data_IF_543836468645
#
_entry.id   IF_543836468645
#
_cell.length_a   1.000
_cell.length_b   1.000
_cell.length_c   1.000
_cell.angle_alpha   90.00
_cell.angle_beta   90.00
_cell.angle_gamma   90.00
#
_symmetry.space_group_name_H-M   'P 1'
#
loop_
_entity.id
_entity.type
_entity.pdbx_description
1 polymer ?
#
# COMPACT_ATOMS: atom_id res chain seq x y z
N UNK A 1 4.95 -12.78 -4.35
CA UNK A 1 4.11 -13.12 -3.29
C UNK A 1 4.57 -12.60 -2.04
N UNK A 2 3.76 -10.88 -1.71
CA UNK A 2 4.04 -10.19 -0.38
C UNK A 2 4.42 -10.86 0.95
N UNK A 3 5.03 -10.42 1.50
CA UNK A 3 5.39 -10.46 2.88
C UNK A 3 5.89 -9.54 3.74
N UNK A 4 5.32 -9.32 5.21
CA UNK A 4 5.24 -8.61 6.18
C UNK A 4 6.13 -8.82 7.45
N UNK A 5 7.06 -8.28 8.10
CA UNK A 5 7.71 -8.50 9.52
C UNK A 5 6.93 -7.63 10.49
N UNK A 6 6.80 -8.35 11.45
CA UNK A 6 5.59 -8.19 12.54
C UNK A 6 5.87 -6.47 13.14
N UNK A 7 7.17 -5.82 12.84
CA UNK A 7 7.14 -5.15 12.92
C UNK A 7 6.55 -3.53 12.40
N UNK A 8 6.18 -3.94 11.05
CA UNK A 8 5.59 -3.27 9.97
C UNK A 8 3.99 -2.83 10.55
N UNK A 9 4.04 -2.18 11.47
CA UNK A 9 2.56 -2.15 12.63
C UNK A 9 1.81 -1.09 11.95
N UNK A 10 1.97 -0.41 11.17
CA UNK A 10 1.16 0.76 9.78
C UNK A 10 0.39 -0.01 9.10
N UNK A 11 1.55 -0.80 8.28
CA UNK A 11 0.88 -1.48 7.39
C UNK A 11 -0.18 -2.60 7.52
N UNK A 12 0.22 -3.28 8.85
CA UNK A 12 -0.59 -4.09 9.38
C UNK A 12 -1.59 -3.84 9.67
N UNK A 13 -1.71 -2.38 10.71
CA UNK A 13 -3.29 -1.75 11.03
C UNK A 13 -4.12 -1.68 10.17
N UNK A 14 -3.28 -1.36 9.00
CA UNK A 14 -4.03 -0.17 8.27
C UNK A 14 -4.90 -1.06 6.71
N UNK A 15 -4.78 -2.27 6.80
CA UNK A 15 -4.79 -3.31 6.28
C UNK A 15 -5.99 -4.46 6.71
N UNK A 16 -6.42 -4.05 7.96
CA UNK A 16 -7.78 -4.13 8.94
C UNK A 16 -8.59 -3.38 9.10
N UNK A 17 -8.40 -2.23 8.37
CA UNK A 17 -9.02 -0.50 8.49
C UNK A 17 -9.33 0.01 7.09
N UNK A 18 -8.44 -0.57 5.75
CA UNK A 18 -8.75 -0.26 4.86
C UNK A 18 -9.82 -0.64 4.12
N UNK A 19 -10.75 0.22 3.41
CA UNK A 19 -12.58 -0.24 2.88
C UNK A 19 -12.48 0.78 2.07
N UNK A 20 -13.93 0.48 0.75
CA UNK A 20 -14.49 1.06 0.18
C UNK A 20 -15.72 1.59 0.72
N UNK A 21 -15.53 2.67 -0.09
CA UNK A 21 -16.45 4.23 -0.05
C UNK A 21 -17.63 3.69 -0.41
N UNK A 22 -18.36 2.85 -0.16
CA UNK A 22 -20.44 2.41 -0.55
C UNK A 22 -20.98 3.43 -1.00
N UNK A 23 -20.39 4.67 -0.61
CA UNK A 23 -21.28 6.65 -0.82
C UNK A 23 -20.67 7.05 -1.77
N UNK A 24 -19.98 6.59 -2.46
CA UNK A 24 -19.15 7.17 -3.60
C UNK A 24 -19.73 7.76 -4.43
N UNK A 25 -20.32 6.72 -5.19
CA UNK A 25 -21.00 6.31 -6.45
C UNK A 25 -20.14 5.88 -7.53
N UNK A 26 -18.44 5.64 -6.97
CA UNK A 26 -17.67 5.19 -7.72
C UNK A 26 -16.76 4.21 -6.80
N UNK A 27 -15.63 3.32 -7.54
CA UNK A 27 -14.99 2.36 -7.29
C UNK A 27 -13.70 3.29 -5.80
N UNK A 28 -13.82 3.45 -5.18
CA UNK A 28 -12.91 4.22 -4.80
C UNK A 28 -12.73 4.00 -3.04
N UNK A 29 -11.65 3.68 -2.30
CA UNK A 29 -11.66 3.36 -0.82
C UNK A 29 -11.77 5.16 0.19
N UNK A 30 -12.18 4.89 1.19
CA UNK A 30 -12.14 5.94 1.75
C UNK A 30 -10.76 6.21 2.42
N UNK A 31 -10.11 7.82 2.16
CA UNK A 31 -8.66 8.11 2.24
C UNK A 31 -8.76 8.26 3.18
N UNK A 32 -9.08 7.50 4.61
CA UNK A 32 -8.65 7.31 5.82
C UNK A 32 -7.73 5.78 6.32
N UNK A 33 -6.47 6.64 6.52
CA UNK A 33 -5.60 4.94 7.20
C UNK A 33 -5.18 4.51 5.79
N UNK A 34 -4.52 5.22 5.34
CA UNK A 34 -3.96 4.59 4.03
C UNK A 34 -2.69 5.23 3.28
N UNK A 35 -2.07 5.66 4.12
CA UNK A 35 -0.86 5.93 3.76
C UNK A 35 0.05 4.66 3.03
N UNK A 36 0.14 3.84 4.66
CA UNK A 36 1.27 2.54 3.93
C UNK A 36 0.36 1.86 3.28
N UNK A 37 -0.80 1.56 3.23
CA UNK A 37 -1.52 0.90 1.56
C UNK A 37 -1.51 1.59 0.41
N UNK A 38 -1.16 2.79 0.16
CA UNK A 38 -0.58 4.00 -0.61
C UNK A 38 1.13 3.42 -1.24
N UNK A 39 1.71 3.87 -0.15
CA UNK A 39 3.17 3.58 -0.12
C UNK A 39 3.15 1.56 -0.96
N UNK A 40 2.47 1.26 -0.16
CA UNK A 40 2.30 -0.64 -1.27
C UNK A 40 2.46 -0.52 -2.35
N UNK A 41 0.52 0.26 -2.67
CA UNK A 41 0.22 -0.01 -4.15
C UNK A 41 1.29 0.54 -4.79
N UNK A 42 1.94 1.85 -4.91
CA UNK A 42 3.25 2.28 -5.65
C UNK A 42 4.07 1.48 -6.02
N UNK A 43 4.62 0.67 -5.04
CA UNK A 43 5.77 -0.77 -5.01
C UNK A 43 5.11 -1.41 -6.05
N UNK A 44 3.74 -2.25 -5.83
CA UNK A 44 3.41 -3.26 -6.21
C UNK A 44 3.35 -2.51 -8.15
N UNK A 45 2.46 -1.66 -7.96
CA UNK A 45 2.33 -1.24 -9.81
C UNK A 45 3.48 -1.07 -10.09
N UNK A 46 4.81 -0.12 -9.44
CA UNK A 46 6.13 -0.27 -10.21
C UNK A 46 6.73 -1.47 -10.45
N UNK A 47 6.84 -2.73 -9.75
CA UNK A 47 7.08 -3.93 -9.76
C UNK A 47 6.64 -4.99 -10.87
N UNK A 48 5.52 -4.42 -11.27
CA UNK A 48 4.25 -4.92 -12.29
C UNK A 48 4.74 -4.36 -13.63
N UNK A 49 4.79 -3.36 -13.24
CA UNK A 49 5.53 -2.39 -14.78
C UNK A 49 6.32 -2.54 -15.15
N UNK A 50 7.29 -2.76 -14.51
CA UNK A 50 9.19 -2.67 -14.64
C UNK A 50 9.33 -4.28 -15.15
N UNK A 51 10.07 -4.27 -16.18
CA UNK A 51 10.64 -5.68 -16.41
C UNK A 51 11.85 -6.16 -15.81
N UNK A 52 11.69 -7.22 -15.42
CA UNK A 52 12.55 -8.22 -14.11
C UNK A 52 13.62 -8.39 -14.09
N UNK A 53 14.64 -7.36 -14.70
CA UNK A 53 15.90 -6.86 -14.43
C UNK A 53 16.29 -6.23 -14.17
N UNK A 54 15.28 -4.80 -13.58
CA UNK A 54 15.71 -3.78 -13.10
C UNK A 54 14.86 -3.56 -11.28
N UNK A 55 15.96 -4.11 -10.80
CA UNK A 55 15.77 -3.57 -9.42
C UNK A 55 15.56 -2.32 -8.65
N UNK A 56 14.72 -2.22 -7.89
CA UNK A 56 13.64 -0.93 -7.14
C UNK A 56 13.57 -1.32 -5.93
N UNK A 57 13.79 -0.46 -5.31
CA UNK A 57 13.35 -0.18 -3.74
C UNK A 57 12.99 1.06 -3.15
N UNK A 58 11.81 0.81 -2.28
CA UNK A 58 11.20 1.95 -1.85
C UNK A 58 11.42 2.45 0.01
N UNK A 59 11.45 3.53 0.28
CA UNK A 59 11.65 3.77 1.56
C UNK A 59 11.05 4.95 2.49
N UNK A 60 10.84 4.91 3.76
CA UNK A 60 9.34 5.82 3.98
C UNK A 60 10.22 6.12 5.38
N UNK A 61 10.37 7.97 5.46
CA UNK A 61 11.35 8.26 6.86
C UNK A 61 9.91 8.69 7.88
N UNK A 62 10.72 8.41 9.28
CA UNK A 62 9.67 8.32 10.24
C UNK A 62 9.14 10.40 10.45
N UNK A 63 7.83 10.28 10.91
CA UNK A 63 7.57 11.72 10.82
C UNK A 63 7.73 11.96 12.12
#
# INVERSE_FOLDING_TARGET
>A
KLRFHESCRDIIREFSLYRWNDKCGMDAPIKENDHAMDDMRYFVADMIAKKPDDGFFAVSVAR
#
